data_IF_527476025279
#
_entry.id   IF_527476025279
#
_cell.length_a   1.000
_cell.length_b   1.000
_cell.length_c   1.000
_cell.angle_alpha   90.00
_cell.angle_beta   90.00
_cell.angle_gamma   90.00
#
_symmetry.space_group_name_H-M   'P 1'
#
loop_
_entity.id
_entity.type
_entity.pdbx_description
1 polymer ?
#
# COMPACT_ATOMS: atom_id res chain seq x y z
N UNK A 1 7.90 -22.43 -15.47
CA UNK A 1 8.05 -21.79 -14.26
C UNK A 1 9.84 -20.86 -14.59
N UNK A 2 10.22 -19.54 -14.81
CA UNK A 2 11.06 -18.89 -15.25
C UNK A 2 12.10 -18.87 -13.75
N UNK A 3 13.46 -19.27 -14.16
CA UNK A 3 13.91 -18.99 -12.57
C UNK A 3 14.59 -17.31 -12.50
N UNK A 4 14.45 -16.97 -11.44
CA UNK A 4 15.06 -15.87 -11.32
C UNK A 4 16.45 -15.99 -10.90
N UNK A 5 17.37 -15.61 -12.34
CA UNK A 5 18.48 -15.20 -13.02
C UNK A 5 19.04 -14.69 -11.46
N UNK A 6 18.87 -13.69 -11.16
CA UNK A 6 19.94 -12.98 -10.29
C UNK A 6 19.60 -12.34 -9.10
N UNK A 7 20.45 -12.36 -7.73
CA UNK A 7 20.48 -12.36 -7.01
C UNK A 7 19.58 -11.52 -5.92
N UNK A 8 20.14 -9.97 -6.34
CA UNK A 8 19.33 -8.84 -6.35
C UNK A 8 17.54 -9.08 -6.75
N UNK A 9 17.53 -9.77 -7.88
CA UNK A 9 15.85 -9.98 -8.24
C UNK A 9 15.33 -10.91 -6.90
N UNK A 10 15.80 -11.77 -6.42
CA UNK A 10 15.46 -12.26 -5.60
C UNK A 10 15.58 -11.82 -4.20
N UNK A 11 16.32 -11.14 -3.44
CA UNK A 11 16.27 -10.62 -2.47
C UNK A 11 15.46 -9.06 -2.84
N UNK A 12 15.19 -8.43 -3.50
CA UNK A 12 14.13 -7.57 -3.85
C UNK A 12 12.56 -8.56 -4.02
N UNK A 13 12.37 -9.28 -4.18
CA UNK A 13 11.16 -10.43 -4.35
C UNK A 13 10.75 -10.38 -2.61
N UNK A 14 12.11 -11.04 -1.92
CA UNK A 14 12.08 -11.69 -0.39
C UNK A 14 11.77 -10.37 0.32
N UNK A 15 12.33 -9.29 0.25
CA UNK A 15 12.37 -8.46 1.46
C UNK A 15 10.93 -7.18 1.27
N UNK A 16 10.19 -7.13 0.08
CA UNK A 16 9.06 -6.04 -0.41
C UNK A 16 8.51 -6.80 -0.84
N UNK A 17 8.31 -7.54 -1.93
CA UNK A 17 6.93 -7.31 -2.55
C UNK A 17 5.83 -8.20 -1.61
N UNK A 18 6.57 -9.33 -0.85
CA UNK A 18 5.00 -9.53 0.29
C UNK A 18 4.32 -8.18 1.24
N UNK A 19 5.04 -7.72 1.74
CA UNK A 19 5.12 -6.55 2.81
C UNK A 19 4.27 -5.39 2.15
N UNK A 20 4.98 -5.12 0.71
CA UNK A 20 3.75 -4.20 0.22
C UNK A 20 2.91 -4.67 -0.53
N UNK A 21 2.82 -5.58 -0.78
CA UNK A 21 1.21 -6.32 -1.25
C UNK A 21 0.22 -6.32 0.21
N UNK A 22 0.73 -6.48 1.34
CA UNK A 22 -0.29 -6.35 2.29
C UNK A 22 -0.47 -5.51 2.61
N UNK A 23 0.27 -4.48 2.81
CA UNK A 23 0.30 -2.83 3.24
C UNK A 23 -0.61 -2.39 2.10
N UNK A 24 -0.75 -2.56 0.89
CA UNK A 24 -1.74 -1.93 -0.49
C UNK A 24 -3.08 -2.55 0.14
N UNK A 25 -2.93 -3.95 0.58
CA UNK A 25 -4.24 -4.78 0.95
C UNK A 25 -4.68 -3.90 1.92
N UNK A 26 -3.72 -3.45 3.33
CA UNK A 26 -4.60 -2.87 4.92
C UNK A 26 -4.99 -1.42 4.50
N UNK A 27 -4.29 -1.03 3.61
CA UNK A 27 -4.59 0.82 2.74
C UNK A 27 -5.97 0.51 2.12
N UNK A 28 -6.15 -0.59 1.49
CA UNK A 28 -6.85 -0.17 0.61
C UNK A 28 -8.62 -1.04 1.41
N UNK A 29 -8.35 -1.78 2.65
CA UNK A 29 -9.30 -2.03 3.59
C UNK A 29 -9.78 -0.87 4.42
N UNK A 30 -8.82 -0.06 4.22
CA UNK A 30 -9.33 1.29 5.14
C UNK A 30 -8.74 1.03 7.28
N UNK A 31 -7.53 -0.10 6.37
CA UNK A 31 -6.64 -0.26 7.87
C UNK A 31 -5.64 0.69 7.89
N UNK A 32 -5.93 2.01 8.51
CA UNK A 32 -5.15 2.91 8.73
C UNK A 32 -4.41 3.31 9.92
N UNK A 33 -4.50 2.52 10.78
CA UNK A 33 -3.88 2.67 12.32
C UNK A 33 -2.74 2.53 12.72
N UNK A 34 -2.15 1.70 11.76
CA UNK A 34 -0.67 1.84 11.89
C UNK A 34 0.26 2.89 11.59
N UNK A 35 -0.58 3.27 10.47
CA UNK A 35 -0.16 4.45 10.07
C UNK A 35 -0.14 5.97 10.96
N UNK A 36 -1.51 6.14 11.00
CA UNK A 36 -1.65 7.03 11.84
C UNK A 36 -0.75 6.62 13.41
N UNK A 37 -0.55 5.81 13.68
CA UNK A 37 0.47 6.14 15.45
C UNK A 37 1.65 6.00 14.73
N UNK A 38 2.49 5.53 13.35
CA UNK A 38 3.22 5.79 13.12
C UNK A 38 3.66 7.89 12.43
N UNK A 39 2.11 8.81 12.46
CA UNK A 39 2.30 9.65 11.89
C UNK A 39 2.31 10.63 13.58
N UNK A 40 1.59 9.87 14.34
CA UNK A 40 1.54 10.68 15.92
C UNK A 40 2.52 10.33 16.44
N UNK A 41 3.62 9.38 16.45
CA UNK A 41 5.39 9.20 16.79
C UNK A 41 5.92 10.17 16.35
N UNK A 42 5.90 10.78 14.99
CA UNK A 42 6.59 11.99 14.47
C UNK A 42 6.37 13.17 15.45
N UNK A 43 5.72 13.62 16.20
CA UNK A 43 5.39 14.94 17.01
C UNK A 43 5.02 15.97 16.02
N UNK A 44 4.37 15.50 14.66
CA UNK A 44 4.62 17.08 13.69
C UNK A 44 3.27 17.41 13.44
N UNK A 45 2.26 16.48 13.87
CA UNK A 45 0.90 16.56 13.54
C UNK A 45 0.22 17.34 15.05
N UNK A 46 -0.70 18.25 14.92
CA UNK A 46 -1.49 18.21 16.31
C UNK A 46 -2.97 17.25 16.39
N UNK A 47 -3.99 16.72 17.53
CA UNK A 47 -4.84 15.74 17.02
C UNK A 47 -5.70 16.22 16.32
N UNK A 48 -6.19 17.72 16.13
CA UNK A 48 -6.98 18.23 15.17
C UNK A 48 -6.43 17.63 12.94
N UNK A 49 -4.81 18.00 13.22
CA UNK A 49 -4.71 17.49 11.89
C UNK A 49 -4.65 15.80 11.36
N UNK A 50 -4.56 15.14 12.76
CA UNK A 50 -4.63 13.49 12.60
C UNK A 50 -5.88 13.16 12.57
N UNK A 51 -6.84 13.93 12.89
CA UNK A 51 -8.34 13.57 12.95
C UNK A 51 -8.81 13.84 11.45
N UNK A 52 -8.07 14.72 10.64
CA UNK A 52 -8.84 15.18 9.51
C UNK A 52 -7.88 14.44 8.33
N UNK A 53 -7.10 13.81 8.63
CA UNK A 53 -5.97 13.19 8.05
C UNK A 53 -6.93 11.77 8.05
N UNK A 54 -7.21 11.09 9.00
CA UNK A 54 -7.58 9.76 9.55
C UNK A 54 -9.06 9.96 8.88
N UNK A 55 -10.07 10.98 8.58
CA UNK A 55 -11.25 11.20 8.01
C UNK A 55 -11.08 11.19 6.28
N UNK A 56 -9.62 12.00 5.98
CA UNK A 56 -9.54 11.69 4.64
C UNK A 56 -9.37 10.36 3.89
N UNK A 57 -8.35 9.71 4.08
CA UNK A 57 -7.94 8.19 4.35
C UNK A 57 -9.31 7.41 4.38
N UNK A 58 -10.30 7.87 5.49
CA UNK A 58 -10.86 6.57 5.34
C UNK A 58 -12.39 7.21 4.43
N UNK A 59 -12.50 8.06 3.76
CA UNK A 59 -13.14 8.46 2.50
C UNK A 59 -12.38 8.28 1.30
N UNK A 60 -11.35 8.51 1.25
CA UNK A 60 -11.00 8.04 0.04
C UNK A 60 -9.70 7.34 -0.11
N UNK A 61 -8.86 6.03 0.34
CA UNK A 61 -7.91 5.34 0.43
C UNK A 61 -7.00 5.30 -0.69
N UNK A 62 -7.63 6.04 -1.50
CA UNK A 62 -5.99 6.43 -2.57
C UNK A 62 -5.70 7.60 -2.04
N UNK A 63 -5.95 8.37 -1.32
CA UNK A 63 -5.17 9.71 -0.55
C UNK A 63 -3.67 8.97 -0.09
N UNK A 64 -4.46 8.00 0.75
CA UNK A 64 -3.27 7.63 1.89
C UNK A 64 -2.08 6.69 0.61
N UNK A 65 -2.49 5.88 -0.11
CA UNK A 65 -1.63 5.29 -0.86
C UNK A 65 -0.45 5.80 -1.58
N UNK A 66 -1.34 7.23 -2.34
CA UNK A 66 -0.27 8.47 -3.14
C UNK A 66 0.49 8.93 -1.98
N UNK A 67 0.32 9.04 -0.82
CA UNK A 67 1.19 9.79 0.00
C UNK A 67 2.10 8.78 0.52
N UNK A 68 1.95 7.69 0.43
CA UNK A 68 3.27 6.65 1.11
C UNK A 68 3.89 6.24 -0.71
N UNK A 69 3.54 6.73 -1.65
CA UNK A 69 4.39 6.54 -2.89
C UNK A 69 4.92 7.78 -3.74
N UNK A 70 4.50 8.99 -3.06
CA UNK A 70 5.32 10.22 -3.06
C UNK A 70 6.48 10.06 -3.06
N UNK A 71 7.18 9.70 -2.17
CA UNK A 71 9.02 9.57 -1.93
C UNK A 71 9.49 8.08 -2.56
N UNK A 72 8.64 7.06 -2.85
CA UNK A 72 8.88 5.61 -3.78
C UNK A 72 9.35 5.93 -4.65
N UNK A 73 10.77 4.79 -5.04
CA UNK A 73 11.13 4.60 -6.39
C UNK A 73 10.43 3.90 -7.32
N UNK A 74 10.61 4.46 -8.05
CA UNK A 74 9.72 3.99 -9.48
C UNK A 74 9.49 2.41 -9.50
N UNK A 75 10.31 1.62 -9.22
CA UNK A 75 10.10 0.12 -9.22
C UNK A 75 9.02 -0.11 -8.18
N UNK A 76 9.05 0.37 -7.06
CA UNK A 76 8.00 0.11 -5.94
C UNK A 76 6.85 0.74 -5.91
N UNK A 77 7.14 1.93 -6.72
CA UNK A 77 5.71 2.43 -7.17
C UNK A 77 5.13 1.69 -8.21
N UNK A 78 5.57 1.14 -8.99
CA UNK A 78 4.90 0.10 -10.10
C UNK A 78 4.37 -1.18 -9.66
N UNK A 79 5.09 -1.71 -8.77
CA UNK A 79 4.44 -3.45 -8.30
C UNK A 79 3.51 -2.35 -7.03
N UNK A 80 3.44 -1.36 -6.61
CA UNK A 80 1.91 -0.92 -5.18
C UNK A 80 0.81 -0.67 -5.93
N UNK A 81 0.99 0.10 -7.17
CA UNK A 81 -0.11 0.23 -8.03
C UNK A 81 -0.48 -1.06 -9.11
N UNK A 82 0.40 -2.28 -9.02
CA UNK A 82 -0.44 -3.43 -10.17
C UNK A 82 -1.05 -3.94 -9.14
N UNK A 83 -0.45 -3.79 -7.44
CA UNK A 83 -1.10 -4.84 -6.44
C UNK A 83 -2.62 -3.71 -6.49
N UNK A 84 -2.41 -2.53 -6.13
CA UNK A 84 -3.76 -1.98 -5.95
C UNK A 84 -4.98 -1.80 -6.87
N UNK A 85 -4.51 -1.94 -8.60
CA UNK A 85 -5.21 -2.67 -9.62
C UNK A 85 -5.93 -4.30 -9.67
N UNK A 86 -4.91 -4.99 -8.76
CA UNK A 86 -5.64 -5.77 -8.60
C UNK A 86 -6.89 -6.09 -7.71
N UNK A 87 -6.61 -5.44 -6.93
CA UNK A 87 -7.42 -4.83 -5.36
C UNK A 87 -8.97 -4.28 -5.72
N UNK A 88 -8.56 -3.63 -6.83
CA UNK A 88 -9.92 -2.70 -7.66
C UNK A 88 -10.28 -3.40 -8.59
N UNK A 89 -9.65 -4.64 -9.00
CA UNK A 89 -10.62 -5.63 -10.13
C UNK A 89 -11.33 -6.58 -9.39
N UNK A 90 -11.85 -6.65 -7.81
CA UNK A 90 -12.12 -7.73 -6.97
C UNK A 90 -11.95 -9.32 -7.34
N UNK A 91 -12.05 -9.92 -7.03
CA UNK A 91 -11.73 -11.37 -6.64
C UNK A 91 -12.57 -11.66 -8.08
N UNK A 92 -11.96 -12.13 -9.21
CA UNK A 92 -12.59 -12.42 -10.56
C UNK A 92 -13.34 -13.51 -9.87
N UNK A 93 -14.65 -13.44 -9.15
CA UNK A 93 -15.72 -14.57 -9.49
C UNK A 93 -15.79 -15.49 -10.66
N UNK A 94 -15.16 -15.91 -11.12
CA UNK A 94 -15.77 -17.30 -12.43
C UNK A 94 -16.76 -17.05 -12.93
N UNK A 95 -17.82 -16.39 -12.88
CA UNK A 95 -19.16 -17.34 -13.34
C UNK A 95 -19.11 -18.12 -14.14
N UNK A 96 -19.36 -19.24 -14.17
CA UNK A 96 -19.47 -20.39 -15.18
C UNK A 96 -20.16 -20.27 -15.60
N UNK A 97 -19.86 -20.56 -16.59
CA UNK A 97 -21.46 -20.41 -17.65
C UNK A 97 -21.18 -21.99 -18.45
#
# INVERSE_FOLDING_TARGET
>A
MREPRDRAELVGALLGADIEADAMRRVYAGDHDDWMTALESTGLFDLRALAEIASSWAADPRVLRDALLAEADEFTRRRCLAEWAALERGPVVAVGR
#
